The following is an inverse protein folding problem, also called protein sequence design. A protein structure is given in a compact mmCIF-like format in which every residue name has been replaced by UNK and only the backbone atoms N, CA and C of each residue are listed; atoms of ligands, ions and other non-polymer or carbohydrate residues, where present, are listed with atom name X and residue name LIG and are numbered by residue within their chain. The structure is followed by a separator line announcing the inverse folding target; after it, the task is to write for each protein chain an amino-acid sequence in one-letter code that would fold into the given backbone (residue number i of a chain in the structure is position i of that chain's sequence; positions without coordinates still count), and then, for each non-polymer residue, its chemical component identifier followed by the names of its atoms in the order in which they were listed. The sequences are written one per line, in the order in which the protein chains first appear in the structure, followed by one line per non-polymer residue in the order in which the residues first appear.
data_IF_547913918053
#
_entry.id   IF_547913918053
#
_cell.length_a   1.000
_cell.length_b   1.000
_cell.length_c   1.000
_cell.angle_alpha   90.00
_cell.angle_beta   90.00
_cell.angle_gamma   90.00
#
_symmetry.space_group_name_H-M   'P 1'
#
loop_
_entity.id
_entity.type
_entity.pdbx_description
1 polymer ?
#
# COMPACT_ATOMS: atom_id res chain seq x y z
N UNK A 1 3.76 -11.10 -27.40
CA UNK A 1 3.97 -10.27 -26.07
C UNK A 1 3.41 -9.03 -26.26
N UNK A 2 2.75 -8.47 -25.00
CA UNK A 2 2.11 -7.47 -24.90
C UNK A 2 2.93 -6.09 -24.82
N UNK A 3 2.62 -5.13 -24.94
CA UNK A 3 3.68 -3.84 -24.73
C UNK A 3 4.12 -3.82 -22.86
N UNK A 4 2.64 -4.15 -22.62
CA UNK A 4 3.02 -3.91 -20.77
C UNK A 4 3.83 -5.32 -20.38
N UNK A 5 3.63 -6.26 -20.96
CA UNK A 5 4.81 -7.64 -20.66
C UNK A 5 6.43 -6.99 -20.89
N UNK A 6 6.64 -6.18 -22.34
CA UNK A 6 7.87 -5.71 -21.89
C UNK A 6 7.93 -4.02 -20.96
N UNK A 7 7.24 -3.95 -21.02
CA UNK A 7 7.36 -2.52 -19.27
C UNK A 7 7.94 -3.35 -18.75
N UNK A 8 6.81 -4.21 -17.80
CA UNK A 8 7.10 -5.28 -16.73
C UNK A 8 8.57 -6.19 -16.57
N UNK A 9 8.97 -6.69 -17.70
CA UNK A 9 10.31 -6.99 -17.74
C UNK A 9 11.40 -6.11 -17.86
N UNK A 10 11.17 -5.02 -18.43
CA UNK A 10 12.29 -3.72 -18.42
C UNK A 10 12.50 -3.76 -16.99
N UNK A 11 11.01 -2.80 -16.11
CA UNK A 11 11.01 -2.41 -14.87
C UNK A 11 11.84 -3.57 -13.66
N UNK A 12 10.84 -4.86 -13.80
CA UNK A 12 11.68 -6.41 -12.69
C UNK A 12 12.93 -5.86 -13.19
N UNK A 13 13.79 -6.50 -14.61
CA UNK A 13 15.21 -6.49 -14.40
C UNK A 13 15.95 -5.16 -13.55
N UNK A 14 14.99 -3.66 -13.73
CA UNK A 14 16.38 -2.30 -13.78
C UNK A 14 15.93 -2.68 -12.08
N UNK A 15 14.57 -3.16 -11.48
CA UNK A 15 14.42 -3.04 -10.16
C UNK A 15 14.65 -4.12 -9.37
N UNK A 16 15.19 -5.03 -9.90
CA UNK A 16 15.55 -6.14 -9.54
C UNK A 16 14.22 -6.55 -8.40
N UNK A 17 13.19 -6.91 -9.56
CA UNK A 17 12.14 -7.40 -8.32
C UNK A 17 11.40 -8.89 -9.44
N UNK A 18 12.08 -9.75 -9.47
CA UNK A 18 11.78 -11.30 -10.18
C UNK A 18 10.34 -11.47 -10.21
N UNK A 19 9.59 -10.95 -9.34
CA UNK A 19 8.03 -11.37 -9.86
C UNK A 19 7.31 -10.14 -10.63
N UNK A 20 7.64 -9.01 -10.58
CA UNK A 20 6.99 -8.01 -11.15
C UNK A 20 6.25 -8.29 -12.73
N UNK A 21 7.18 -9.00 -13.34
CA UNK A 21 7.23 -8.93 -14.70
C UNK A 21 5.37 -9.33 -14.90
N UNK A 22 5.18 -11.18 -14.04
CA UNK A 22 3.85 -11.51 -14.19
C UNK A 22 2.85 -10.97 -13.73
N UNK A 23 2.89 -10.24 -13.00
CA UNK A 23 1.77 -9.42 -12.46
C UNK A 23 1.99 -7.71 -12.39
N UNK A 24 2.63 -7.72 -13.69
CA UNK A 24 2.56 -6.16 -14.02
C UNK A 24 1.40 -5.26 -15.12
N UNK A 25 0.78 -6.30 -15.76
CA UNK A 25 -0.67 -6.10 -15.96
C UNK A 25 -1.64 -6.26 -14.97
N UNK A 26 -1.69 -6.73 -14.20
CA UNK A 26 -2.77 -6.54 -12.95
C UNK A 26 -2.41 -5.01 -12.12
N UNK A 27 -1.17 -4.51 -12.16
CA UNK A 27 -1.21 -3.33 -11.31
C UNK A 27 -1.88 -2.19 -12.54
N UNK A 28 -1.08 -2.05 -13.40
CA UNK A 28 -1.61 -1.72 -15.03
C UNK A 28 -3.08 -1.65 -14.91
N UNK A 29 -3.75 -2.60 -14.61
CA UNK A 29 -5.54 -2.55 -14.99
C UNK A 29 -5.85 -2.08 -13.89
N UNK A 30 -5.12 -2.01 -12.85
CA UNK A 30 -5.72 -1.66 -11.41
C UNK A 30 -4.91 -0.24 -11.37
N UNK A 31 -4.65 0.55 -12.13
CA UNK A 31 -4.64 1.93 -12.18
C UNK A 31 -5.82 2.51 -12.70
N UNK A 32 -5.40 1.64 -13.95
CA UNK A 32 -7.01 2.34 -14.78
C UNK A 32 -8.34 1.97 -14.39
N UNK A 33 -8.05 0.91 -13.79
CA UNK A 33 -9.84 0.70 -13.10
C UNK A 33 -9.94 1.56 -12.17
N UNK A 34 -8.87 2.19 -11.14
CA UNK A 34 -9.07 3.02 -10.35
C UNK A 34 -9.13 4.77 -10.55
N UNK A 35 -8.78 5.06 -12.27
CA UNK A 35 -8.80 5.88 -12.86
C UNK A 35 -10.79 6.04 -13.70
N UNK A 36 -10.67 5.24 -14.17
CA UNK A 36 -12.26 4.85 -14.65
C UNK A 36 -13.04 5.26 -13.28
N UNK A 37 -12.91 4.39 -12.19
CA UNK A 37 -13.88 4.85 -11.23
C UNK A 37 -14.19 6.11 -10.15
N UNK A 38 -12.83 6.47 -10.51
CA UNK A 38 -12.56 8.53 -10.33
C UNK A 38 -13.71 9.23 -11.71
N UNK A 39 -13.28 8.51 -12.34
CA UNK A 39 -13.99 9.43 -13.36
C UNK A 39 -15.56 9.07 -13.71
N UNK A 40 -15.80 8.20 -13.51
CA UNK A 40 -17.07 7.64 -12.89
C UNK A 40 -17.88 8.41 -12.29
N UNK A 41 -16.96 7.93 -10.70
CA UNK A 41 -17.24 9.43 -9.91
C UNK A 41 -17.93 11.02 -9.85
N UNK A 42 -17.09 10.99 -10.94
CA UNK A 42 -16.80 12.77 -11.04
C UNK A 42 -17.87 13.34 -11.98
N UNK A 43 -18.26 11.96 -12.68
CA UNK A 43 -19.60 12.45 -13.91
C UNK A 43 -20.70 12.13 -13.03
N UNK A 44 -20.87 10.96 -12.63
CA UNK A 44 -22.30 10.53 -11.76
C UNK A 44 -22.62 11.79 -10.24
N UNK A 45 -21.19 12.08 -9.92
CA UNK A 45 -21.82 12.71 -8.95
C UNK A 45 -22.02 14.33 -8.40
N UNK A 46 -22.69 14.73 -9.42
CA UNK A 46 -23.63 16.04 -9.89
C UNK A 46 -24.66 15.41 -9.97
N UNK A 47 -25.09 14.24 -10.60
CA UNK A 47 -26.30 14.06 -11.19
C UNK A 47 -27.24 13.12 -9.67
N UNK A 48 -26.23 12.59 -8.62
CA UNK A 48 -26.16 11.78 -7.43
C UNK A 48 -26.41 12.75 -6.31
N UNK A 49 -25.51 13.73 -6.17
CA UNK A 49 -25.44 14.71 -5.12
C UNK A 49 -25.58 15.95 -5.65
N UNK A 50 -26.85 16.47 -6.22
CA UNK A 50 -26.85 17.77 -7.23
C UNK A 50 -26.76 19.16 -6.13
N UNK A 51 -27.45 19.13 -5.47
CA UNK A 51 -27.32 19.93 -4.27
C UNK A 51 -26.29 20.29 -3.41
N UNK A 52 -25.36 19.32 -3.69
CA UNK A 52 -24.14 19.31 -2.67
C UNK A 52 -23.00 19.71 -3.72
N UNK A 53 -22.99 18.33 -4.76
CA UNK A 53 -21.48 18.36 -5.02
C UNK A 53 -21.18 19.56 -5.95
N UNK A 54 -22.22 19.90 -6.78
CA UNK A 54 -21.47 20.97 -7.71
C UNK A 54 -21.14 22.28 -7.26
N UNK A 55 -21.54 22.34 -5.71
CA UNK A 55 -21.07 23.87 -4.56
C UNK A 55 -19.78 23.60 -3.93
N UNK A 56 -18.89 22.46 -3.89
CA UNK A 56 -17.75 21.88 -4.06
C UNK A 56 -16.71 22.28 -4.13
N UNK A 57 -15.15 23.02 -3.47
CA UNK A 57 -14.16 23.33 -4.13
C UNK A 57 -13.54 22.55 -4.82
N UNK A 58 -12.78 22.70 -5.34
CA UNK A 58 -11.42 21.81 -6.44
C UNK A 58 -11.10 20.45 -5.26
N UNK A 59 -10.47 20.63 -4.45
CA UNK A 59 -10.11 20.10 -3.48
C UNK A 59 -10.80 18.65 -2.56
N UNK A 60 -12.13 19.86 -2.17
CA UNK A 60 -12.85 18.54 -1.69
C UNK A 60 -14.02 17.80 -2.81
N UNK A 61 -13.94 17.97 -4.09
CA UNK A 61 -14.50 17.28 -5.00
C UNK A 61 -13.36 16.57 -5.35
N UNK A 62 -11.90 16.31 -5.59
CA UNK A 62 -10.94 15.15 -5.80
C UNK A 62 -11.01 14.69 -4.33
N UNK A 63 -11.02 15.35 -3.53
CA UNK A 63 -11.39 14.30 -1.98
C UNK A 63 -12.46 12.96 -2.00
N UNK A 64 -13.95 13.82 -2.74
CA UNK A 64 -14.84 13.16 -2.63
C UNK A 64 -14.41 11.50 -3.57
N UNK A 65 -14.02 12.09 -4.78
CA UNK A 65 -14.34 10.80 -5.85
C UNK A 65 -12.90 9.85 -5.69
N UNK A 66 -11.96 10.54 -5.02
CA UNK A 66 -10.95 9.66 -4.08
C UNK A 66 -11.56 8.30 -3.37
N UNK A 67 -12.53 9.02 -2.64
CA UNK A 67 -13.32 8.41 -1.40
C UNK A 67 -14.17 7.35 -2.18
N UNK A 68 -14.49 7.78 -3.11
CA UNK A 68 -15.30 6.80 -4.14
C UNK A 68 -14.29 5.33 -4.85
N UNK A 69 -13.17 5.69 -5.07
CA UNK A 69 -12.31 5.05 -5.72
C UNK A 69 -11.42 4.15 -4.30
N UNK A 70 -11.54 4.91 -3.47
CA UNK A 70 -11.30 3.61 -2.30
C UNK A 70 -12.28 2.69 -1.83
N UNK A 71 -13.62 3.30 -1.61
CA UNK A 71 -14.42 2.21 -1.19
C UNK A 71 -15.00 0.99 -2.74
N UNK A 72 -14.95 0.98 -3.57
CA UNK A 72 -14.62 0.30 -5.14
C UNK A 72 -13.54 -0.88 -4.53
N UNK A 73 -12.48 0.30 -4.16
CA UNK A 73 -11.49 -0.91 -3.75
C UNK A 73 -11.27 -1.66 -2.58
N UNK A 74 -11.74 -0.86 -1.60
CA UNK A 74 -12.24 -2.07 -0.18
C UNK A 74 -13.35 -3.34 -0.54
N UNK A 75 -13.82 -3.01 -1.54
CA UNK A 75 -15.19 -4.13 -1.78
C UNK A 75 -14.48 -4.90 -2.34
N UNK A 76 -13.47 -4.50 -3.10
CA UNK A 76 -13.21 -5.96 -4.13
C UNK A 76 -11.71 -6.63 -3.02
N UNK A 77 -10.62 -5.57 -2.57
CA UNK A 77 -9.71 -6.51 -1.74
C UNK A 77 -9.91 -6.95 -0.60
N UNK A 78 -10.78 -5.93 0.28
CA UNK A 78 -10.86 -6.86 1.80
C UNK A 78 -11.50 -7.99 1.57
N UNK A 79 -12.42 -8.26 0.78
CA UNK A 79 -13.73 -10.00 0.86
C UNK A 79 -12.09 -11.02 0.09
N UNK A 80 -11.37 -10.13 -0.90
CA UNK A 80 -10.09 -11.40 -1.34
C UNK A 80 -8.97 -11.28 -0.52
N UNK A 81 -8.56 -10.47 0.48
CA UNK A 81 -7.98 -11.07 1.15
C UNK A 81 -8.27 -11.89 2.54
N UNK A 82 -9.61 -11.96 2.85
CA UNK A 82 -9.90 -12.39 3.82
C UNK A 82 -10.40 -14.24 3.45
N UNK A 83 -10.76 -13.82 2.14
CA UNK A 83 -10.89 -15.55 1.78
C UNK A 83 -9.00 -16.24 1.50
N UNK A 84 -8.27 -15.48 1.25
CA UNK A 84 -6.50 -15.61 1.33
C UNK A 84 -6.23 -16.29 2.68
N UNK A 85 -6.30 -15.19 3.61
CA UNK A 85 -6.53 -15.82 4.89
C UNK A 85 -6.80 -17.28 5.72
N UNK A 86 -8.00 -17.25 4.76
CA UNK A 86 -9.24 -18.22 5.53
C UNK A 86 -8.26 -19.75 4.72
N UNK A 87 -7.84 -19.75 3.48
CA UNK A 87 -7.62 -20.38 2.40
C UNK A 87 -5.97 -20.98 2.34
N UNK A 88 -4.84 -20.09 3.17
CA UNK A 88 -3.43 -20.31 2.85
C UNK A 88 -3.00 -21.23 4.05
N UNK A 89 -2.14 -22.15 3.28
CA UNK A 89 -1.82 -23.28 3.92
C UNK A 89 -1.40 -22.78 5.30
N UNK A 90 -1.05 -23.26 6.21
CA UNK A 90 -1.03 -23.28 8.01
C UNK A 90 0.67 -22.97 7.64
N UNK A 91 1.09 -21.65 8.04
CA UNK A 91 2.40 -20.99 7.96
C UNK A 91 3.54 -21.50 8.26
N UNK A 92 3.85 -22.72 8.89
CA UNK A 92 4.71 -23.64 9.19
C UNK A 92 5.74 -24.39 8.33
N UNK A 93 4.79 -24.15 6.95
CA UNK A 93 5.88 -24.58 5.35
C UNK A 93 6.38 -23.53 4.73
N UNK A 94 6.04 -22.41 4.95
CA UNK A 94 5.81 -20.97 4.46
C UNK A 94 6.99 -20.44 5.22
N UNK A 95 8.42 -19.71 4.28
CA UNK A 95 9.17 -18.62 4.80
C UNK A 95 8.37 -17.40 5.19
N UNK A 96 7.84 -17.50 6.13
CA UNK A 96 6.91 -16.10 6.02
C UNK A 96 7.97 -14.61 5.29
N UNK A 97 8.98 -14.64 5.64
CA UNK A 97 9.85 -13.39 4.92
C UNK A 97 10.32 -13.40 3.85
N UNK A 98 10.36 -14.45 3.10
CA UNK A 98 10.36 -14.67 1.72
C UNK A 98 10.31 -15.33 1.33
N UNK A 99 8.71 -16.20 1.49
CA UNK A 99 8.33 -16.69 0.77
C UNK A 99 7.47 -16.42 -0.53
N UNK A 100 6.91 -17.12 -1.59
CA UNK A 100 6.60 -16.72 -2.64
C UNK A 100 5.03 -17.16 -2.84
N UNK A 101 3.54 -16.49 -3.15
CA UNK A 101 2.55 -17.54 -3.35
C UNK A 101 2.43 -16.49 -4.54
N UNK A 102 1.55 -17.15 -5.95
CA UNK A 102 1.21 -16.48 -6.71
C UNK A 102 -0.09 -15.50 -7.02
N UNK A 103 -0.72 -16.43 -5.39
CA UNK A 103 -1.92 -15.74 -5.34
C UNK A 103 -2.32 -13.89 -4.41
N UNK A 104 -1.02 -14.25 -3.68
CA UNK A 104 -0.50 -12.91 -3.24
C UNK A 104 -0.12 -12.00 -4.16
N UNK A 105 0.56 -12.33 -5.12
CA UNK A 105 1.04 -11.18 -6.68
C UNK A 105 -0.10 -10.86 -7.15
N UNK A 106 -1.24 -11.40 -7.10
CA UNK A 106 -2.65 -10.93 -7.62
C UNK A 106 -2.60 -9.82 -6.74
N UNK A 107 -3.31 -10.24 -5.39
CA UNK A 107 -3.43 -9.31 -4.17
C UNK A 107 -2.82 -8.08 -4.36
N UNK A 108 -1.79 -7.81 -3.98
CA UNK A 108 -0.80 -7.09 -4.55
C UNK A 108 -0.32 -6.47 -5.61
N UNK A 109 -0.69 -6.92 -6.59
CA UNK A 109 -1.00 -5.81 -7.87
C UNK A 109 -1.97 -5.24 -8.19
N UNK A 110 -3.20 -5.62 -7.18
CA UNK A 110 -4.26 -4.65 -7.05
C UNK A 110 -3.92 -3.28 -5.86
N UNK A 111 -3.26 -4.32 -5.02
CA UNK A 111 -3.22 -2.86 -3.60
C UNK A 111 -1.77 -2.23 -4.54
N UNK A 112 -0.74 -2.52 -5.03
CA UNK A 112 -0.19 -1.64 -5.95
C UNK A 112 0.04 -0.49 -6.75
N UNK A 113 -1.42 -0.41 -7.15
CA UNK A 113 -2.19 0.73 -7.89
C UNK A 113 -2.50 1.71 -6.63
N UNK A 114 -2.52 1.48 -5.75
CA UNK A 114 -1.87 3.09 -4.79
C UNK A 114 -0.79 3.84 -5.34
N UNK A 115 0.29 3.69 -5.83
CA UNK A 115 0.82 4.43 -6.77
C UNK A 115 -0.21 5.83 -7.62
N UNK A 116 -1.48 5.18 -7.78
CA UNK A 116 -2.16 5.86 -8.48
C UNK A 116 -2.72 7.56 -7.36
N UNK A 117 -2.82 6.71 -6.41
CA UNK A 117 -3.56 7.08 -4.85
C UNK A 117 -1.66 8.50 -4.62
N UNK A 118 -1.04 7.90 -4.62
CA UNK A 118 0.41 8.53 -4.79
C UNK A 118 0.34 9.71 -5.44
N UNK A 119 -0.07 9.61 -6.64
CA UNK A 119 0.07 10.30 -8.19
C UNK A 119 -1.09 11.62 -8.14
N UNK A 120 -2.56 11.33 -7.90
CA UNK A 120 -3.49 11.99 -7.27
C UNK A 120 -3.60 13.17 -6.33
N UNK A 121 -3.09 12.49 -4.88
CA UNK A 121 -2.49 12.76 -3.60
C UNK A 121 -1.84 13.82 -4.14
N UNK A 122 -0.44 13.93 -4.96
CA UNK A 122 0.45 14.96 -5.12
C UNK A 122 -0.15 16.00 -5.58
N UNK A 123 -0.94 15.54 -7.37
CA UNK A 123 -1.49 16.79 -8.24
C UNK A 123 -2.68 17.47 -7.52
N UNK A 124 -3.91 16.85 -6.53
CA UNK A 124 -4.26 17.78 -6.13
C UNK A 124 -3.78 18.65 -4.42
N UNK A 125 -2.83 17.90 -4.10
CA UNK A 125 -2.25 18.94 -2.89
C UNK A 125 -3.01 18.69 -1.47
N UNK A 126 -3.17 17.39 -1.67
CA UNK A 126 -3.82 16.91 -0.34
C UNK A 126 -3.06 16.91 0.85
N UNK A 127 -3.55 16.25 2.17
CA UNK A 127 -2.44 16.76 2.89
C UNK A 127 -1.28 15.47 3.05
N UNK A 128 -0.09 15.61 3.67
CA UNK A 128 1.00 14.81 3.36
C UNK A 128 0.79 13.91 4.24
N UNK A 129 0.19 13.50 5.07
CA UNK A 129 -0.62 12.26 5.65
C UNK A 129 -0.90 11.21 4.32
N UNK A 130 -1.78 11.55 3.43
CA UNK A 130 -2.15 10.66 2.43
C UNK A 130 -1.27 10.44 0.95
N UNK A 131 -0.37 11.33 1.18
CA UNK A 131 0.93 11.38 0.18
C UNK A 131 1.92 10.17 0.27
N UNK A 132 2.48 10.40 1.94
CA UNK A 132 2.86 9.66 2.39
C UNK A 132 2.46 7.93 2.75
N UNK A 133 1.43 8.04 2.75
CA UNK A 133 0.36 6.83 3.28
C UNK A 133 0.73 6.00 1.88
N UNK A 134 0.26 6.67 0.91
CA UNK A 134 0.04 5.91 -0.48
C UNK A 134 1.18 5.66 -0.87
N UNK A 135 2.62 6.33 -0.70
CA UNK A 135 3.55 5.69 -0.93
C UNK A 135 4.47 4.78 -0.50
N UNK A 136 4.12 4.78 1.18
CA UNK A 136 4.14 3.80 1.63
C UNK A 136 3.51 1.87 1.76
N UNK A 137 2.10 2.62 1.19
CA UNK A 137 1.68 1.46 0.45
C UNK A 137 2.68 0.85 -1.16
N UNK A 138 2.67 1.64 -1.68
CA UNK A 138 3.47 1.60 -3.28
C UNK A 138 4.57 0.34 -2.50
N UNK A 139 5.41 1.24 -1.66
CA UNK A 139 6.41 0.70 -1.35
C UNK A 139 6.55 -1.00 -0.68
N UNK A 140 5.73 -0.58 -0.08
CA UNK A 140 5.65 -2.11 1.09
C UNK A 140 5.36 -2.92 -0.20
N UNK A 141 4.15 -3.33 -1.10
CA UNK A 141 3.42 -3.89 -2.18
C UNK A 141 4.12 -3.97 -3.63
N UNK A 142 5.25 -3.15 -3.63
CA UNK A 142 6.18 -3.08 -4.68
C UNK A 142 7.17 -3.74 -4.14
N UNK A 143 7.88 -3.99 -3.35
CA UNK A 143 8.72 -4.50 -2.41
C UNK A 143 8.73 -5.83 -2.50
N UNK A 144 7.20 -6.33 -2.29
CA UNK A 144 6.59 -7.60 -2.23
C UNK A 144 7.04 -8.66 -3.72
N UNK A 145 7.12 -7.73 -4.48
CA UNK A 145 7.56 -8.67 -5.73
C UNK A 145 9.04 -9.36 -5.70
N UNK A 146 9.77 -8.68 -4.93
CA UNK A 146 11.12 -9.61 -4.60
C UNK A 146 10.84 -10.28 -2.91
N UNK A 147 10.37 -11.13 -3.34
CA UNK A 147 9.31 -11.77 -1.84
C UNK A 147 9.72 -11.28 -0.65
N UNK A 148 9.41 -9.77 -0.35
CA UNK A 148 9.53 -9.48 0.89
C UNK A 148 8.35 -9.24 1.41
N UNK A 149 8.17 -9.76 3.00
CA UNK A 149 6.74 -10.07 3.54
C UNK A 149 5.66 -9.89 2.70
N UNK A 150 5.12 -10.74 1.65
CA UNK A 150 4.28 -11.00 0.73
C UNK A 150 3.31 -11.83 1.53
N UNK A 151 4.13 -12.57 2.20
CA UNK A 151 2.93 -13.37 3.03
C UNK A 151 1.72 -12.16 4.48
N UNK A 152 2.80 -11.45 4.62
CA UNK A 152 2.16 -10.67 5.40
C UNK A 152 0.65 -9.75 4.83
N UNK A 153 0.87 -9.32 3.88
CA UNK A 153 -0.28 -8.25 2.49
C UNK A 153 -1.36 -8.80 2.94
N UNK A 154 -2.11 -9.94 2.43
CA UNK A 154 -3.31 -9.84 2.71
C UNK A 154 -3.71 -9.61 4.39
N UNK A 155 -3.23 -9.82 5.89
CA UNK A 155 -3.43 -9.19 6.70
C UNK A 155 -3.34 -7.48 6.84
N UNK A 156 -2.37 -7.18 6.25
CA UNK A 156 -2.67 -5.29 6.24
C UNK A 156 -4.18 -5.24 5.26
N UNK A 157 -4.12 -6.17 4.33
CA UNK A 157 -5.13 -5.65 3.40
C UNK A 157 -6.41 -6.24 3.40
N UNK A 158 -7.16 -6.76 4.97
CA UNK A 158 -8.23 -7.04 5.09
C UNK A 158 -8.35 -5.98 5.96
N UNK A 159 -7.86 -4.78 6.43
CA UNK A 159 -8.14 -3.76 7.41
C UNK A 159 -9.11 -3.17 6.62
N UNK A 160 -8.86 -3.13 5.21
CA UNK A 160 -9.05 -1.79 4.47
C UNK A 160 -11.12 -2.41 4.13
N UNK A 161 -11.73 -3.93 4.73
CA UNK A 161 -13.05 -3.97 4.89
C UNK A 161 -13.45 -2.83 5.54
N UNK A 162 -12.44 -1.34 6.74
CA UNK A 162 -13.33 -0.55 7.52
C UNK A 162 -13.20 0.25 6.60
N UNK A 163 -12.65 0.60 5.42
CA UNK A 163 -13.02 1.95 4.91
C UNK A 163 -14.41 2.26 4.49
N UNK A 164 -15.07 1.41 3.62
CA UNK A 164 -16.75 1.44 3.47
C UNK A 164 -17.13 2.31 4.70
N UNK A 165 -16.94 1.73 5.86
CA UNK A 165 -17.74 2.33 7.24
C UNK A 165 -17.27 3.49 7.38
N UNK A 166 -15.37 3.68 7.34
CA UNK A 166 -14.92 4.70 7.51
C UNK A 166 -15.65 6.54 6.42
N UNK A 167 -15.74 5.64 5.34
CA UNK A 167 -16.42 6.69 4.04
C UNK A 167 -17.58 7.25 4.39
N UNK A 168 -18.32 6.27 4.65
CA UNK A 168 -20.07 6.68 4.86
C UNK A 168 -20.34 7.74 6.59
N UNK A 169 -19.21 6.97 7.37
CA UNK A 169 -19.54 8.03 8.31
C UNK A 169 -19.01 9.41 8.65
N UNK A 170 -17.75 9.56 7.40
CA UNK A 170 -17.53 10.91 7.30
C UNK A 170 -18.26 11.51 6.36
N UNK A 171 -18.87 10.97 5.46
CA UNK A 171 -20.07 11.51 4.89
C UNK A 171 -20.80 12.04 5.21
N UNK A 172 -21.81 11.17 6.28
CA UNK A 172 -22.46 11.43 7.06
C UNK A 172 -22.02 12.94 8.08
N UNK A 173 -21.11 12.69 8.84
CA UNK A 173 -20.18 14.06 9.48
C UNK A 173 -20.29 15.11 8.53
N UNK A 174 -19.85 14.70 7.66
CA UNK A 174 -19.78 16.38 6.52
C UNK A 174 -20.89 16.78 6.32
N UNK A 175 -21.92 16.03 6.25
CA UNK A 175 -23.08 16.36 5.84
C UNK A 175 -23.67 17.34 6.96
N UNK A 176 -23.61 16.91 8.34
CA UNK A 176 -24.08 17.36 9.65
C UNK A 176 -22.82 18.63 9.83
N UNK A 177 -21.57 18.44 9.97
CA UNK A 177 -21.19 19.73 9.60
C UNK A 177 -21.47 21.15 8.98
N UNK A 178 -22.17 20.76 7.20
CA UNK A 178 -22.45 21.75 6.65
C UNK A 178 -23.75 21.74 7.23
N UNK A 179 -24.63 21.01 7.97
CA UNK A 179 -26.03 21.66 8.19
C UNK A 179 -25.97 22.14 9.34
N UNK A 180 -24.90 22.14 10.59
CA UNK A 180 -24.72 23.00 11.65
C UNK A 180 -23.45 23.89 11.74
N UNK A 181 -22.68 24.14 10.73
CA UNK A 181 -21.58 24.98 10.78
C UNK A 181 -21.46 26.15 11.63
N UNK A 182 -22.29 26.98 11.75
CA UNK A 182 -22.78 27.95 12.55
C UNK A 182 -23.10 27.87 13.63
N UNK A 183 -23.10 26.31 14.88
CA UNK A 183 -23.75 25.95 15.94
C UNK A 183 -23.04 24.99 16.56
N UNK A 184 -21.59 24.58 15.89
CA UNK A 184 -20.93 23.15 16.20
C UNK A 184 -19.66 23.48 17.46
N UNK A 185 -20.64 23.39 18.86
CA UNK A 185 -19.85 23.66 20.07
C UNK A 185 -18.20 23.19 19.83
N UNK A 186 -16.93 24.12 20.36
CA UNK A 186 -15.67 24.09 20.30
C UNK A 186 -15.30 22.56 20.67
N UNK A 187 -15.92 22.11 21.75
CA UNK A 187 -14.91 20.84 22.32
C UNK A 187 -15.80 19.57 21.61
N UNK A 188 -17.13 19.52 20.77
CA UNK A 188 -16.79 18.20 19.32
C UNK A 188 -15.84 18.49 18.61
N UNK A 189 -15.12 19.70 18.08
CA UNK A 189 -14.39 20.05 16.98
C UNK A 189 -13.16 19.81 17.57
N UNK A 190 -12.72 20.13 19.11
CA UNK A 190 -12.09 19.59 19.36
C UNK A 190 -11.43 18.04 19.93
N UNK A 191 -12.80 17.06 19.97
CA UNK A 191 -12.76 15.83 20.58
C UNK A 191 -12.26 14.83 19.35
N UNK A 192 -12.80 15.47 18.13
CA UNK A 192 -12.73 14.98 16.74
C UNK A 192 -11.32 14.87 16.47
N UNK A 193 -10.82 16.27 16.39
CA UNK A 193 -9.47 16.81 15.99
C UNK A 193 -8.02 16.05 17.05
N UNK A 194 -8.58 15.88 18.15
CA UNK A 194 -7.72 15.31 19.12
C UNK A 194 -7.21 13.77 18.60
N UNK A 195 -9.24 12.89 18.30
CA UNK A 195 -8.75 11.99 17.47
C UNK A 195 -8.06 11.50 16.67
N UNK A 196 -8.13 12.11 15.62
CA UNK A 196 -7.21 12.24 14.08
C UNK A 196 -5.70 12.80 14.62
N UNK A 197 -5.60 13.50 15.58
CA UNK A 197 -4.28 13.60 16.47
C UNK A 197 -3.60 12.85 16.62
N UNK A 198 -4.24 12.08 17.23
CA UNK A 198 -3.86 10.56 18.27
C UNK A 198 -3.43 9.19 17.21
N UNK A 199 -4.70 9.24 16.04
CA UNK A 199 -4.69 8.19 15.15
C UNK A 199 -3.67 8.73 14.01
N UNK A 200 -2.66 9.89 13.75
CA UNK A 200 -2.22 10.12 12.92
C UNK A 200 -0.40 10.08 13.06
N UNK A 201 -0.84 10.15 15.03
CA UNK A 201 0.50 9.84 15.96
C UNK A 201 0.68 8.52 16.24
N UNK A 202 -0.05 7.71 16.22
CA UNK A 202 -0.13 6.02 15.93
C UNK A 202 0.76 5.23 14.73
N UNK A 203 -0.37 5.99 13.40
CA UNK A 203 0.22 5.76 12.24
C UNK A 203 2.11 6.17 11.91
N UNK A 204 2.09 7.56 12.48
CA UNK A 204 3.71 7.96 12.64
C UNK A 204 4.51 6.91 13.33
N UNK A 205 4.17 6.56 14.47
CA UNK A 205 4.71 5.69 15.30
C UNK A 205 5.09 4.32 14.72
N UNK A 206 4.02 3.42 14.14
CA UNK A 206 3.82 2.59 13.68
C UNK A 206 4.49 2.21 12.15
N UNK A 207 5.25 3.30 11.03
CA UNK A 207 5.43 3.93 10.36
C UNK A 207 7.20 3.67 10.62
N UNK A 208 7.47 4.47 11.69
CA UNK A 208 8.69 4.35 12.01
C UNK A 208 9.78 2.79 12.70
N UNK A 209 8.43 2.69 13.10
CA UNK A 209 8.74 1.00 14.02
C UNK A 209 9.23 0.14 12.38
N UNK A 210 8.45 0.10 11.40
CA UNK A 210 8.49 -0.21 10.28
C UNK A 210 9.97 -0.14 9.60
N UNK A 211 10.10 1.36 9.45
CA UNK A 211 11.28 1.67 8.80
C UNK A 211 12.65 1.01 9.99
N UNK A 212 12.59 1.29 11.10
CA UNK A 212 13.53 1.02 11.51
C UNK A 212 13.54 -0.74 11.42
N UNK A 213 12.63 -1.60 11.59
CA UNK A 213 12.61 -3.06 10.72
C UNK A 213 13.48 -3.54 9.80
N UNK A 214 12.90 -2.69 8.61
CA UNK A 214 14.00 -2.21 7.17
C UNK A 214 15.55 -2.09 7.74
N UNK A 215 15.61 -0.83 8.29
CA UNK A 215 17.12 -0.48 8.29
C UNK A 215 17.89 -1.35 9.15
N UNK A 216 17.41 -2.33 10.25
CA UNK A 216 18.14 -3.02 11.24
C UNK A 216 18.50 -4.56 9.93
N UNK A 217 18.16 -4.48 9.20
CA UNK A 217 18.04 -5.57 8.10
C UNK A 217 18.80 -5.48 7.11
N UNK A 218 19.07 -4.37 6.24
CA UNK A 218 20.02 -4.18 5.36
C UNK A 218 21.25 -3.67 6.35
N UNK A 219 21.57 -3.74 7.76
CA UNK A 219 22.84 -3.71 8.32
C UNK A 219 23.30 -5.17 8.10
N UNK A 220 22.35 -5.93 8.69
CA UNK A 220 22.51 -7.40 8.68
C UNK A 220 23.13 -8.28 7.35
N UNK A 221 23.05 -7.48 5.98
CA UNK A 221 24.12 -7.87 4.95
C UNK A 221 25.12 -7.46 4.50
N UNK A 222 26.21 -7.27 5.58
CA UNK A 222 27.42 -7.51 5.63
C UNK A 222 27.86 -7.86 6.41
N UNK A 223 28.19 -9.39 5.72
CA UNK A 223 28.95 -10.01 7.11
C UNK A 223 30.25 -9.69 5.79
N UNK A 224 31.34 -9.52 7.07
CA UNK A 224 32.93 -9.57 6.70
C UNK A 224 33.14 -10.69 5.48
N UNK A 225 34.07 -10.28 4.68
CA UNK A 225 34.94 -10.85 3.79
C UNK A 225 35.85 -11.33 4.64
N UNK A 226 35.59 -12.55 4.89
CA UNK A 226 36.89 -13.36 5.58
C UNK A 226 37.13 -14.24 4.18
N UNK A 227 38.33 -14.00 3.47
CA UNK A 227 38.91 -14.55 2.77
C UNK A 227 39.59 -15.63 3.60
N UNK A 228 39.69 -16.79 2.99
CA UNK A 228 39.88 -18.15 3.35
C UNK A 228 41.10 -17.82 3.90
N UNK A 229 42.22 -17.43 4.75
CA UNK A 229 43.69 -17.71 5.35
C UNK A 229 44.44 -19.41 4.75
N UNK A 230 44.93 -19.07 3.38
CA UNK A 230 45.80 -19.78 2.67
C UNK A 230 47.07 -19.65 3.30
N UNK A 231 47.13 -20.88 4.55
CA UNK A 231 48.23 -21.23 4.95
C UNK A 231 48.12 -22.06 5.56
N UNK A 232 47.77 -23.77 4.98
CA UNK A 232 48.32 -24.76 5.23
C UNK A 232 47.82 -25.95 4.24
N UNK A 233 49.67 -26.06 3.69
CA UNK A 233 50.01 -26.93 3.10
C UNK A 233 51.40 -26.77 2.28
N UNK A 234 52.39 -26.53 3.18
CA UNK A 234 53.89 -26.28 2.48
C UNK A 234 54.77 -26.65 3.32
N UNK A 235 54.57 -27.55 4.69
CA UNK A 235 55.81 -28.33 5.40
C UNK A 235 55.81 -29.77 5.17
N UNK A 236 56.21 -30.28 4.70
CA UNK A 236 56.51 -31.85 4.75
C UNK A 236 57.06 -32.72 3.65
N UNK A 237 58.34 -31.86 3.73
CA UNK A 237 59.92 -32.73 3.18
C UNK A 237 60.60 -32.64 4.33
N UNK A 238 61.70 -33.79 4.80
CA UNK A 238 62.31 -34.26 5.22
C UNK A 238 62.16 -34.41 6.86
N UNK A 239 62.23 -35.73 6.76
CA UNK A 239 62.55 -36.60 7.99
C UNK A 239 61.69 -38.19 7.79
N UNK A 240 62.53 -39.45 7.25
CA UNK A 240 63.74 -39.96 7.97
C UNK A 240 64.15 -40.69 6.44
N UNK A 241 65.02 -41.09 6.11
CA UNK A 241 65.89 -41.78 6.60
C UNK A 241 65.51 -43.74 6.30
#
# INVERSE_FOLDING_TARGET
MSVLDEIGAILGRQLNLPHLPAHFQTIAYSFGAFSITYIVSALASPVIAPRTYPKLPRRTKHSWNVHAVSMAHAMVIGPMAAHRLWTLPEAESFEKAFGWNESMGLLHGIAVGFIWDTIESVLAQVEIGFIVHGLACTLIFGLSYRPFMAFYGPTALVWEISTPFLNIHSFEFFQTLLAVHGSIPIGLTLTYGFGNIALNVLNLFWFTKMIAALKKRFQKGNPGVNLPNGNARANKKVRNE
#
